data_IF_876684067549
#
_entry.id   IF_876684067549
#
_cell.length_a   1.000
_cell.length_b   1.000
_cell.length_c   1.000
_cell.angle_alpha   90.00
_cell.angle_beta   90.00
_cell.angle_gamma   90.00
#
_symmetry.space_group_name_H-M   'P 1'
#
loop_
_entity.id
_entity.type
_entity.pdbx_description
1 polymer ?
#
# COMPACT_ATOMS: atom_id res chain seq x y z
N UNK A 1 1.69 12.85 3.05
CA UNK A 1 0.73 11.98 2.66
C UNK A 1 1.19 10.54 2.13
N UNK A 2 0.80 9.91 2.37
CA UNK A 2 0.99 8.49 1.79
C UNK A 2 0.29 7.89 0.55
N UNK A 3 0.86 7.87 -0.61
CA UNK A 3 0.42 7.78 -2.20
C UNK A 3 0.74 6.65 -2.25
N UNK A 4 0.23 4.83 -1.94
CA UNK A 4 0.69 3.72 -2.44
C UNK A 4 0.45 3.79 -3.82
N UNK A 5 1.50 2.57 -4.65
CA UNK A 5 1.19 2.66 -5.77
C UNK A 5 0.08 1.15 -6.03
N UNK A 6 0.48 0.42 -6.90
CA UNK A 6 -0.23 -1.29 -6.69
C UNK A 6 0.14 -1.93 -5.70
N UNK A 7 -1.00 -2.22 -4.89
CA UNK A 7 -0.76 -2.80 -3.71
C UNK A 7 -2.48 -3.62 -4.17
N UNK A 8 -1.58 -5.44 -3.37
CA UNK A 8 -2.99 -6.40 -3.26
C UNK A 8 -3.65 -5.96 -1.97
N UNK A 9 -4.43 -6.05 -2.34
CA UNK A 9 -5.99 -5.65 -1.40
C UNK A 9 -7.21 -6.56 -2.31
N UNK A 10 -7.89 -6.53 -1.88
CA UNK A 10 -9.59 -6.89 -2.12
C UNK A 10 -10.28 -5.69 -2.62
N UNK A 11 -9.56 -4.92 -2.59
CA UNK A 11 -10.34 -3.43 -3.73
C UNK A 11 -9.86 -3.57 -5.20
N UNK A 12 -9.09 -4.65 -5.52
CA UNK A 12 -9.17 -5.34 -7.13
C UNK A 12 -10.37 -5.51 -7.53
N UNK A 13 -10.79 -6.10 -6.80
CA UNK A 13 -12.24 -7.30 -6.75
C UNK A 13 -13.67 -6.06 -7.22
N UNK A 14 -13.49 -5.18 -6.41
CA UNK A 14 -14.52 -4.03 -6.22
C UNK A 14 -14.19 -3.41 -7.71
N UNK A 15 -13.26 -2.99 -7.73
CA UNK A 15 -12.89 -2.13 -9.18
C UNK A 15 -12.72 -2.92 -10.53
N UNK A 16 -13.05 -4.11 -10.83
CA UNK A 16 -13.53 -4.73 -11.79
C UNK A 16 -12.47 -5.01 -12.34
N UNK A 17 -10.88 -5.05 -11.51
CA UNK A 17 -9.78 -5.49 -12.33
C UNK A 17 -9.34 -6.94 -11.71
N UNK A 18 -8.50 -7.57 -12.63
CA UNK A 18 -8.01 -8.99 -12.44
C UNK A 18 -6.91 -8.88 -11.50
N UNK A 19 -7.13 -9.99 -10.30
CA UNK A 19 -6.30 -10.02 -9.24
C UNK A 19 -5.02 -10.80 -9.97
N UNK A 20 -5.36 -11.37 -10.69
CA UNK A 20 -3.93 -12.09 -11.86
C UNK A 20 -2.67 -10.91 -11.64
N UNK A 21 -2.98 -10.11 -11.94
CA UNK A 21 -2.12 -8.82 -12.17
C UNK A 21 -0.99 -8.97 -11.02
N UNK A 22 -1.11 -9.49 -9.90
CA UNK A 22 -0.16 -9.63 -9.00
C UNK A 22 0.52 -10.51 -9.24
N UNK A 23 0.16 -11.17 -10.05
CA UNK A 23 1.28 -12.58 -10.30
C UNK A 23 2.27 -12.14 -11.35
N UNK A 24 1.98 -10.89 -12.43
CA UNK A 24 3.35 -10.73 -13.03
C UNK A 24 3.89 -9.61 -13.08
N UNK A 25 3.38 -8.43 -12.00
CA UNK A 25 3.23 -7.26 -11.88
C UNK A 25 3.86 -7.20 -10.63
N UNK A 26 4.96 -6.43 -10.28
CA UNK A 26 5.74 -6.23 -8.80
C UNK A 26 4.45 -5.30 -8.10
N UNK A 27 4.29 -5.44 -7.11
CA UNK A 27 3.66 -4.92 -5.92
C UNK A 27 3.74 -5.03 -4.52
N UNK A 28 2.76 -4.06 -4.22
CA UNK A 28 3.56 -3.69 -2.28
C UNK A 28 2.32 -4.73 -1.75
N UNK A 29 3.10 -5.29 -0.63
CA UNK A 29 2.40 -5.80 0.68
C UNK A 29 1.82 -4.69 1.28
N UNK A 30 0.09 -4.96 1.64
CA UNK A 30 -0.03 -4.05 2.45
C UNK A 30 0.41 -3.78 3.97
N UNK A 31 1.21 -5.17 4.34
CA UNK A 31 1.92 -5.16 5.53
C UNK A 31 2.80 -3.73 5.57
N UNK A 32 3.95 -3.71 4.17
CA UNK A 32 4.54 -2.60 4.54
C UNK A 32 3.95 -0.92 3.90
N UNK A 33 2.80 -1.14 3.44
CA UNK A 33 2.19 0.16 3.83
C UNK A 33 2.01 0.69 5.63
N UNK A 34 1.26 -0.44 6.56
CA UNK A 34 0.94 0.04 7.82
C UNK A 34 2.36 0.21 8.44
N UNK A 35 3.42 -0.39 7.66
CA UNK A 35 4.55 -0.34 8.75
C UNK A 35 4.78 1.23 8.32
N UNK A 36 5.19 1.29 6.92
CA UNK A 36 4.96 3.09 6.81
C UNK A 36 4.20 4.22 7.61
N UNK A 37 2.91 4.01 7.69
CA UNK A 37 2.10 4.60 8.36
C UNK A 37 2.50 5.13 9.75
N UNK A 38 3.22 4.00 10.38
CA UNK A 38 3.09 3.82 11.65
C UNK A 38 4.59 4.57 11.79
N UNK A 39 5.64 4.30 10.98
CA UNK A 39 7.02 4.93 10.69
C UNK A 39 6.80 6.35 10.78
N UNK A 40 5.90 6.72 10.16
CA UNK A 40 5.59 8.42 9.60
C UNK A 40 4.46 9.17 10.25
N UNK A 41 4.15 7.77 11.42
CA UNK A 41 3.17 9.03 12.98
C UNK A 41 4.10 8.61 13.86
N UNK A 42 5.00 7.94 13.67
CA UNK A 42 6.00 7.89 15.01
C UNK A 42 7.66 9.21 14.44
N UNK A 43 7.03 9.72 13.79
CA UNK A 43 8.05 11.10 13.85
C UNK A 43 7.86 11.93 14.97
N UNK A 44 9.15 13.06 15.34
CA UNK A 44 8.51 13.39 16.15
C UNK A 44 7.73 14.76 15.16
N UNK A 45 6.76 15.89 15.95
CA UNK A 45 5.98 16.38 15.66
C UNK A 45 6.93 17.50 14.52
N UNK A 46 8.13 17.46 14.63
CA UNK A 46 9.19 18.95 14.14
C UNK A 46 9.31 18.38 12.51
N UNK A 47 9.68 16.59 12.13
CA UNK A 47 9.86 15.81 11.14
C UNK A 47 8.67 15.57 10.36
N UNK A 48 7.36 15.95 9.91
CA UNK A 48 6.38 15.01 8.99
C UNK A 48 6.68 15.75 7.51
#
# INVERSE_FOLDING_TARGET
GIYPGLVKTEIIDASGGDARVFDVLPHIQSQHIAETVVYALSAPGNVQ
#
